data_IF_918209309539
#
_entry.id   IF_918209309539
#
_cell.length_a   1.000
_cell.length_b   1.000
_cell.length_c   1.000
_cell.angle_alpha   90.00
_cell.angle_beta   90.00
_cell.angle_gamma   90.00
#
_symmetry.space_group_name_H-M   'P 1'
#
loop_
_entity.id
_entity.type
_entity.pdbx_description
1 polymer ?
#
# COMPACT_ATOMS: atom_id res chain seq x y z
N UNK A 1 19.13 -7.10 13.19
CA UNK A 1 20.33 -6.30 13.85
C UNK A 1 19.35 -4.79 13.87
N UNK A 2 19.60 -4.32 14.99
CA UNK A 2 19.27 -3.24 15.18
C UNK A 2 19.99 -2.82 16.55
N UNK A 3 20.84 -2.38 16.31
CA UNK A 3 21.83 -1.84 17.29
C UNK A 3 21.39 -0.39 17.66
N UNK A 4 21.31 -0.05 18.74
CA UNK A 4 21.55 1.48 19.29
C UNK A 4 22.57 2.50 18.83
N UNK A 5 22.61 2.81 17.75
CA UNK A 5 23.48 3.71 17.46
C UNK A 5 22.61 5.11 16.19
N UNK A 6 22.67 6.19 16.68
CA UNK A 6 22.32 7.30 16.16
C UNK A 6 21.85 6.83 14.98
N UNK A 7 21.03 7.62 14.49
CA UNK A 7 19.24 7.44 13.44
C UNK A 7 20.95 8.52 12.65
N UNK A 8 21.81 7.78 11.36
CA UNK A 8 22.32 8.74 10.86
C UNK A 8 21.05 8.84 9.44
N UNK A 9 20.82 9.81 9.77
CA UNK A 9 20.07 10.05 8.35
C UNK A 9 20.72 9.96 7.26
N UNK A 10 20.86 8.68 6.02
CA UNK A 10 21.49 8.76 5.22
C UNK A 10 21.22 10.23 4.45
N UNK A 11 22.20 10.97 4.35
CA UNK A 11 22.44 12.37 3.65
C UNK A 11 22.29 11.70 2.15
N UNK A 12 21.25 11.25 1.56
CA UNK A 12 21.03 10.93 0.39
C UNK A 12 20.30 11.92 -0.26
N UNK A 13 21.40 12.23 -1.86
CA UNK A 13 20.92 13.50 -2.71
C UNK A 13 19.55 12.60 -3.58
N UNK A 14 19.19 11.38 -3.33
CA UNK A 14 18.25 10.87 -4.61
C UNK A 14 17.21 10.59 -3.40
N UNK A 15 17.10 10.81 -2.28
CA UNK A 15 16.43 11.03 -1.40
C UNK A 15 14.93 12.74 -1.98
N UNK A 16 15.43 13.81 -1.89
CA UNK A 16 15.17 14.92 -2.94
C UNK A 16 14.24 14.70 -4.01
N UNK A 17 14.55 13.64 -5.04
CA UNK A 17 13.91 13.19 -5.99
C UNK A 17 12.78 12.36 -5.98
N UNK A 18 12.90 10.80 -4.12
CA UNK A 18 12.21 10.66 -3.98
C UNK A 18 10.66 10.42 -4.47
N UNK A 19 9.88 12.10 -4.04
CA UNK A 19 8.49 11.89 -4.88
C UNK A 19 8.70 12.39 -6.27
N UNK A 20 9.15 12.52 -7.05
CA UNK A 20 9.41 11.84 -8.67
C UNK A 20 8.89 10.48 -9.28
N UNK A 21 9.43 9.56 -7.83
CA UNK A 21 8.95 8.10 -8.25
C UNK A 21 7.12 7.91 -8.02
N UNK A 22 6.57 8.56 -7.76
CA UNK A 22 4.98 8.41 -7.59
C UNK A 22 4.29 9.66 -8.71
N UNK A 23 5.26 10.71 -8.51
CA UNK A 23 4.68 11.54 -9.23
C UNK A 23 4.51 11.90 -11.39
N UNK A 24 5.79 11.17 -11.55
CA UNK A 24 5.78 10.75 -13.21
C UNK A 24 4.70 9.41 -13.43
N UNK A 25 4.43 8.72 -12.81
CA UNK A 25 3.09 8.22 -13.29
C UNK A 25 1.67 8.47 -13.07
N UNK A 26 1.71 9.55 -12.03
CA UNK A 26 0.89 10.24 -11.80
C UNK A 26 0.42 11.32 -12.50
N UNK A 27 1.40 11.92 -13.33
CA UNK A 27 1.03 12.90 -14.35
C UNK A 27 0.71 12.40 -15.36
N UNK A 28 1.53 11.42 -15.78
CA UNK A 28 1.23 10.40 -17.38
C UNK A 28 -0.43 10.34 -17.26
N UNK A 29 -0.92 9.69 -16.09
CA UNK A 29 -2.53 9.88 -15.99
C UNK A 29 -3.08 10.35 -17.02
N UNK A 30 -3.14 12.01 -16.70
CA UNK A 30 -4.38 12.81 -17.64
C UNK A 30 -3.94 12.73 -18.83
N UNK A 31 -2.20 13.12 -18.91
CA UNK A 31 -1.62 12.86 -20.23
C UNK A 31 -2.64 11.56 -21.44
N UNK A 32 -2.25 10.51 -20.96
CA UNK A 32 -2.36 9.45 -21.54
C UNK A 32 -3.88 9.42 -22.14
N UNK A 33 -4.91 10.08 -21.03
CA UNK A 33 -6.38 10.23 -21.02
C UNK A 33 -7.09 11.30 -22.30
N UNK A 34 -6.06 12.73 -21.77
CA UNK A 34 -6.86 13.51 -22.69
C UNK A 34 -5.75 13.50 -24.32
N UNK A 35 -4.81 12.81 -24.25
CA UNK A 35 -4.17 12.81 -25.76
C UNK A 35 -5.09 11.34 -26.20
N UNK A 36 -5.81 10.57 -25.64
CA UNK A 36 -6.74 8.94 -26.00
C UNK A 36 -7.61 10.07 -26.63
N UNK A 37 -8.42 10.86 -25.78
CA UNK A 37 -10.01 11.09 -26.18
C UNK A 37 -9.68 11.96 -27.21
N UNK A 38 -8.55 12.88 -27.82
CA UNK A 38 -8.53 13.82 -28.55
C UNK A 38 -8.05 12.85 -30.03
N UNK A 39 -7.26 11.95 -30.01
CA UNK A 39 -6.79 11.31 -30.91
C UNK A 39 -7.17 9.80 -31.34
N UNK A 40 -8.43 9.82 -30.43
CA UNK A 40 -9.22 8.34 -30.90
C UNK A 40 -9.52 8.19 -32.38
N UNK A 41 -9.08 6.82 -32.46
CA UNK A 41 -9.33 6.54 -33.99
C UNK A 41 -8.13 7.25 -34.82
N UNK A 42 -6.85 7.82 -34.38
CA UNK A 42 -6.03 8.05 -35.27
C UNK A 42 -4.93 6.62 -35.45
N UNK A 43 -4.45 6.35 -36.17
CA UNK A 43 -3.53 5.38 -37.03
C UNK A 43 -2.32 5.82 -36.04
N UNK A 44 -1.60 7.30 -35.69
CA UNK A 44 -0.22 7.43 -35.39
C UNK A 44 -0.62 6.98 -34.02
N UNK A 45 -1.75 7.24 -33.18
CA UNK A 45 -2.37 6.80 -32.24
C UNK A 45 -2.19 5.61 -31.44
N UNK A 46 -2.90 5.06 -32.22
CA UNK A 46 -3.01 3.71 -31.93
C UNK A 46 -1.51 2.82 -32.67
N UNK A 47 -0.93 2.84 -33.93
CA UNK A 47 -0.27 2.01 -33.78
C UNK A 47 1.39 2.60 -33.71
N UNK A 48 1.52 3.73 -33.93
CA UNK A 48 2.69 4.36 -33.07
C UNK A 48 2.87 4.42 -31.93
N UNK A 49 2.21 5.15 -31.04
CA UNK A 49 2.19 5.20 -29.34
C UNK A 49 1.22 4.17 -28.65
N UNK A 50 0.44 3.38 -29.48
CA UNK A 50 0.00 1.61 -28.78
C UNK A 50 -1.07 2.52 -27.60
N UNK A 51 -1.86 3.49 -28.65
CA UNK A 51 -2.48 4.34 -27.58
C UNK A 51 -2.36 4.09 -26.41
N UNK A 52 -1.05 4.73 -25.84
CA UNK A 52 -0.25 5.48 -24.82
C UNK A 52 0.35 4.55 -23.83
N UNK A 53 0.69 2.83 -24.29
CA UNK A 53 1.23 1.93 -23.48
C UNK A 53 2.80 2.65 -24.25
N UNK A 54 3.11 3.19 -24.95
CA UNK A 54 4.75 3.71 -25.46
C UNK A 54 4.42 5.09 -24.19
N UNK A 55 4.03 6.06 -24.04
CA UNK A 55 3.95 6.55 -23.05
C UNK A 55 4.20 6.24 -21.63
N UNK A 56 3.50 5.50 -21.25
CA UNK A 56 3.64 4.77 -19.81
C UNK A 56 4.94 4.29 -19.94
N UNK A 57 6.05 3.27 -20.73
CA UNK A 57 6.85 2.56 -20.67
C UNK A 57 8.49 3.44 -20.20
N UNK A 58 8.19 4.99 -20.97
CA UNK A 58 9.66 5.64 -20.26
C UNK A 58 9.28 6.09 -18.64
N UNK A 59 7.68 6.32 -18.31
CA UNK A 59 7.76 6.95 -17.18
C UNK A 59 7.92 5.57 -16.13
N UNK A 60 7.10 4.64 -16.07
CA UNK A 60 7.77 3.37 -15.43
C UNK A 60 8.89 2.96 -15.07
N UNK A 61 9.78 3.25 -16.67
CA UNK A 61 11.35 2.84 -16.42
C UNK A 61 11.93 3.96 -15.88
N UNK A 62 11.84 5.31 -15.74
CA UNK A 62 11.77 6.48 -15.05
C UNK A 62 11.72 6.13 -13.61
N UNK A 63 10.90 5.57 -13.14
CA UNK A 63 10.52 5.44 -11.68
C UNK A 63 11.08 4.30 -11.20
N UNK A 64 11.34 3.53 -11.96
CA UNK A 64 12.59 2.05 -11.77
C UNK A 64 13.89 2.76 -11.43
N UNK A 65 14.53 3.48 -12.41
CA UNK A 65 15.75 4.20 -12.26
C UNK A 65 15.50 5.02 -10.64
N UNK A 66 14.57 5.68 -10.59
CA UNK A 66 15.15 6.78 -9.73
C UNK A 66 14.90 5.81 -8.20
N UNK A 67 14.58 4.35 -8.34
CA UNK A 67 13.85 3.74 -6.79
C UNK A 67 15.10 2.71 -6.91
N UNK A 68 15.54 2.52 -8.13
CA UNK A 68 17.09 1.63 -7.94
C UNK A 68 18.03 2.47 -7.58
N UNK A 69 18.04 4.18 -7.98
CA UNK A 69 19.46 4.99 -6.92
C UNK A 69 18.83 5.10 -5.05
N UNK A 70 17.91 5.14 -5.44
CA UNK A 70 17.42 5.33 -3.77
C UNK A 70 18.19 3.90 -3.09
N UNK A 71 17.46 2.32 -3.31
CA UNK A 71 18.27 1.29 -3.32
C UNK A 71 19.44 1.98 -3.01
N UNK A 72 20.53 2.03 -3.76
CA UNK A 72 21.95 2.07 -4.03
C UNK A 72 22.54 2.63 -2.72
N UNK A 73 21.70 3.97 -2.28
CA UNK A 73 22.12 4.62 -1.23
C UNK A 73 21.80 3.97 0.66
N UNK A 74 20.87 3.13 0.50
CA UNK A 74 20.44 2.04 1.82
C UNK A 74 20.99 0.93 1.90
N UNK A 75 21.91 0.30 0.57
CA UNK A 75 22.91 -0.86 0.58
C UNK A 75 24.13 0.08 1.33
N UNK A 76 24.06 -1.28 2.79
CA UNK A 76 25.20 -0.91 3.30
C UNK A 76 25.18 -0.11 4.27
N UNK A 77 24.00 0.87 4.11
CA UNK A 77 23.54 1.85 5.56
C UNK A 77 22.58 1.23 6.34
N UNK A 78 21.99 1.36 8.05
CA UNK A 78 21.29 1.63 8.78
C UNK A 78 20.40 3.01 9.29
N UNK A 79 19.47 2.57 8.70
CA UNK A 79 18.50 4.15 9.27
C UNK A 79 17.13 4.35 8.11
N UNK A 80 16.95 5.35 8.15
CA UNK A 80 15.63 6.07 7.50
C UNK A 80 15.82 7.43 7.41
N UNK A 81 15.61 7.43 5.89
CA UNK A 81 15.25 8.85 5.99
C UNK A 81 14.10 9.62 5.82
N UNK A 82 13.78 10.82 5.94
CA UNK A 82 12.68 11.49 5.85
C UNK A 82 12.96 12.76 5.00
N UNK A 83 12.10 13.29 3.77
CA UNK A 83 12.23 14.12 3.20
C UNK A 83 11.58 15.77 4.21
N UNK A 84 11.75 16.59 3.63
CA UNK A 84 10.62 18.13 4.30
C UNK A 84 9.40 17.81 3.85
N UNK A 85 8.60 17.95 4.81
CA UNK A 85 7.06 17.80 4.75
C UNK A 85 6.07 18.83 3.85
N UNK A 86 5.86 18.40 3.12
CA UNK A 86 4.77 19.99 2.47
C UNK A 86 3.17 19.93 3.31
N UNK A 87 3.27 20.79 3.58
CA UNK A 87 1.42 21.34 4.36
C UNK A 87 0.50 21.28 3.50
N UNK A 88 -0.57 20.25 3.51
CA UNK A 88 -1.45 19.97 2.65
C UNK A 88 -2.72 21.02 2.92
N UNK A 89 -3.43 20.79 4.34
CA UNK A 89 -4.14 21.88 5.02
C UNK A 89 -3.77 21.79 6.52
N UNK A 90 -4.28 23.41 6.96
CA UNK A 90 -4.20 23.50 8.63
C UNK A 90 -5.73 23.84 8.93
N UNK A 91 -6.07 22.97 9.74
CA UNK A 91 -7.34 23.06 10.67
C UNK A 91 -7.16 23.42 11.68
N UNK A 92 -8.14 24.59 12.50
CA UNK A 92 -8.49 24.97 14.26
C UNK A 92 -9.40 23.91 14.51
N UNK A 93 -9.25 23.21 15.65
CA UNK A 93 -10.44 22.29 16.28
C UNK A 93 -10.17 23.33 18.39
N UNK A 94 -11.85 23.88 18.16
CA UNK A 94 -12.01 24.05 19.20
C UNK A 94 -12.03 22.92 20.38
N UNK A 95 -11.03 23.44 21.88
CA UNK A 95 -10.65 22.53 22.54
C UNK A 95 -12.06 22.99 23.35
N UNK A 96 -13.01 22.24 23.99
CA UNK A 96 -13.90 22.92 24.59
C UNK A 96 -13.81 23.03 26.32
N UNK A 97 -12.27 22.69 26.76
CA UNK A 97 -11.76 22.85 27.73
C UNK A 97 -10.67 24.15 27.97
N UNK A 98 -10.18 24.55 26.65
CA UNK A 98 -9.57 25.50 26.29
C UNK A 98 -10.01 26.79 25.13
N UNK A 99 -9.48 28.41 26.07
CA UNK A 99 -9.63 29.21 25.01
C UNK A 99 -9.04 29.49 23.82
N UNK A 100 -8.03 28.58 23.43
CA UNK A 100 -6.85 28.49 22.44
C UNK A 100 -7.43 27.63 21.45
N UNK A 101 -7.61 27.84 20.12
CA UNK A 101 -7.82 27.11 18.85
C UNK A 101 -6.49 26.07 18.89
N UNK A 102 -6.40 24.63 18.93
CA UNK A 102 -5.64 24.07 18.49
C UNK A 102 -5.53 23.71 16.81
N UNK A 103 -3.91 23.81 16.45
CA UNK A 103 -3.78 24.06 14.97
C UNK A 103 -3.74 22.41 14.70
N UNK A 104 -4.74 21.79 13.70
CA UNK A 104 -4.29 20.55 13.26
C UNK A 104 -3.30 20.91 11.78
N UNK A 105 -2.23 20.51 11.64
CA UNK A 105 -1.48 20.34 10.17
C UNK A 105 -1.44 18.55 9.49
N UNK A 106 -2.17 18.81 9.11
CA UNK A 106 -2.06 18.01 7.32
C UNK A 106 -0.99 17.88 6.81
N UNK A 107 0.40 16.68 6.35
CA UNK A 107 1.13 16.89 5.57
C UNK A 107 0.75 15.81 4.66
N UNK A 108 2.18 15.78 3.74
CA UNK A 108 2.26 14.89 2.58
C UNK A 108 4.06 15.18 2.74
N UNK A 109 4.48 14.08 3.07
CA UNK A 109 6.18 13.31 2.73
C UNK A 109 6.50 12.36 2.11
N UNK A 110 7.74 11.96 2.41
CA UNK A 110 8.36 10.68 1.72
C UNK A 110 9.02 10.14 3.32
N UNK A 111 9.05 8.74 3.61
CA UNK A 111 9.16 8.01 4.49
C UNK A 111 9.68 6.67 3.88
N UNK A 112 11.49 6.76 4.19
CA UNK A 112 12.31 5.76 3.50
C UNK A 112 12.85 4.82 4.39
N UNK A 113 12.88 3.69 4.72
CA UNK A 113 13.49 2.73 5.34
C UNK A 113 13.79 1.63 4.45
N UNK A 114 14.57 0.49 4.79
CA UNK A 114 14.80 -0.32 3.84
C UNK A 114 13.67 -1.76 3.78
N UNK A 115 12.30 -1.68 4.33
CA UNK A 115 10.94 -2.13 4.23
C UNK A 115 10.53 -1.01 2.90
N UNK A 116 10.45 -0.09 2.85
CA UNK A 116 9.87 0.83 1.52
C UNK A 116 11.15 0.67 0.22
N UNK A 117 12.22 0.58 0.47
CA UNK A 117 13.41 0.59 -0.35
C UNK A 117 13.10 -1.09 -0.96
N UNK A 118 12.57 -2.16 -0.79
CA UNK A 118 12.65 -3.16 -0.93
C UNK A 118 11.46 -3.68 -1.64
N UNK A 119 9.89 -3.42 -1.46
CA UNK A 119 9.33 -3.13 -1.76
C UNK A 119 8.86 -1.76 -2.73
N UNK A 120 9.78 -0.82 -3.07
CA UNK A 120 9.21 0.05 -4.04
C UNK A 120 10.34 -0.44 -5.37
N UNK A 121 11.66 -1.08 -5.23
CA UNK A 121 11.94 -1.74 -6.46
C UNK A 121 10.98 -3.08 -6.74
N UNK A 122 10.71 -3.68 -6.22
CA UNK A 122 9.62 -4.64 -6.42
C UNK A 122 8.28 -4.41 -7.03
N UNK A 123 7.84 -3.60 -6.60
CA UNK A 123 6.61 -2.64 -7.46
C UNK A 123 7.11 -2.24 -8.69
N UNK A 124 8.17 -1.27 -8.49
CA UNK A 124 8.73 -0.46 -9.60
C UNK A 124 8.88 -1.34 -10.71
N UNK A 125 9.89 -2.37 -10.68
CA UNK A 125 10.18 -3.53 -11.25
C UNK A 125 9.32 -4.22 -12.13
N UNK A 126 7.96 -5.01 -11.26
CA UNK A 126 7.00 -5.65 -11.70
C UNK A 126 5.92 -4.32 -12.68
N UNK A 127 5.97 -3.62 -12.37
CA UNK A 127 5.07 -2.62 -12.90
C UNK A 127 5.45 -1.96 -14.55
N UNK A 128 7.08 -2.23 -14.67
CA UNK A 128 7.48 -1.43 -15.81
C UNK A 128 7.13 -3.14 -16.75
N UNK A 129 7.92 -4.16 -16.04
CA UNK A 129 7.68 -5.45 -16.49
C UNK A 129 6.20 -5.87 -17.24
N UNK A 130 5.07 -5.46 -16.78
CA UNK A 130 3.89 -5.75 -16.89
C UNK A 130 3.22 -4.67 -18.08
N UNK A 131 3.93 -3.61 -17.80
CA UNK A 131 3.76 -2.45 -18.82
C UNK A 131 4.20 -3.00 -20.20
N UNK A 132 5.59 -3.17 -20.46
CA UNK A 132 5.73 -3.98 -21.49
C UNK A 132 5.00 -5.64 -22.13
N UNK A 133 4.46 -6.45 -21.05
CA UNK A 133 3.52 -7.26 -21.19
C UNK A 133 2.43 -6.79 -22.33
N UNK A 134 2.31 -5.90 -21.16
CA UNK A 134 0.26 -4.99 -21.43
C UNK A 134 0.53 -4.38 -22.91
N UNK A 135 1.63 -3.76 -23.83
CA UNK A 135 1.99 -3.37 -24.77
C UNK A 135 1.76 -4.15 -25.78
N UNK A 136 2.08 -5.69 -25.60
CA UNK A 136 2.10 -6.61 -26.21
C UNK A 136 0.06 -7.57 -26.58
N UNK A 137 -0.14 -7.26 -25.15
CA UNK A 137 -1.09 -7.91 -24.95
C UNK A 137 -2.08 -7.41 -25.62
N UNK A 138 -2.72 -6.05 -25.04
CA UNK A 138 -3.36 -4.95 -25.13
C UNK A 138 -3.68 -4.46 -26.78
N UNK A 139 -2.61 -4.29 -27.25
CA UNK A 139 -2.95 -4.14 -29.17
C UNK A 139 -2.73 -5.12 -29.90
N UNK A 140 -3.37 -6.55 -29.35
CA UNK A 140 -3.02 -7.62 -30.29
C UNK A 140 -4.34 -7.63 -30.56
N UNK A 141 -5.78 -7.64 -29.01
CA UNK A 141 -7.06 -7.97 -30.15
C UNK A 141 -7.73 -6.61 -30.21
N UNK A 142 -8.22 -6.50 -32.02
CA UNK A 142 -9.52 -5.39 -32.53
C UNK A 142 -10.52 -5.42 -31.63
N UNK A 143 -11.13 -6.06 -30.18
CA UNK A 143 -12.00 -5.95 -29.21
C UNK A 143 -11.20 -4.34 -28.41
N UNK A 144 -10.35 -4.36 -28.01
CA UNK A 144 -9.42 -3.33 -27.37
C UNK A 144 -9.33 -2.31 -28.23
N UNK A 145 -9.35 -1.71 -29.73
CA UNK A 145 -9.29 -0.87 -30.31
C UNK A 145 -9.97 0.27 -29.85
N UNK A 146 -9.29 1.53 -29.91
CA UNK A 146 -9.83 2.75 -29.03
C UNK A 146 -10.23 2.92 -27.97
N UNK A 147 -9.82 1.91 -26.92
CA UNK A 147 -10.28 1.73 -25.88
C UNK A 147 -9.29 1.79 -24.70
N UNK A 148 -7.62 1.55 -25.56
CA UNK A 148 -6.40 0.86 -24.77
C UNK A 148 -5.92 2.25 -23.86
N UNK A 149 -6.27 3.52 -24.60
CA UNK A 149 -5.96 4.97 -23.67
C UNK A 149 -6.69 4.74 -22.38
N UNK A 150 -7.88 4.14 -22.08
CA UNK A 150 -8.42 4.06 -20.54
C UNK A 150 -7.10 3.02 -19.84
N UNK A 151 -7.21 1.99 -20.17
CA UNK A 151 -6.88 1.14 -19.61
C UNK A 151 -4.81 1.55 -19.72
N UNK A 152 -3.88 2.03 -20.36
CA UNK A 152 -3.06 3.01 -19.84
C UNK A 152 -2.94 3.66 -19.02
N UNK A 153 -4.42 4.69 -18.74
CA UNK A 153 -4.06 5.57 -17.88
C UNK A 153 -4.95 5.09 -16.58
N UNK A 154 -5.42 4.33 -16.14
CA UNK A 154 -5.76 3.72 -15.07
C UNK A 154 -4.16 2.95 -14.74
N UNK A 155 -3.79 2.20 -15.51
CA UNK A 155 -2.88 1.36 -14.95
C UNK A 155 -1.36 2.28 -14.41
N UNK A 156 -1.20 3.91 -15.18
CA UNK A 156 -0.10 4.68 -14.19
C UNK A 156 -0.69 4.88 -13.22
N UNK A 157 -2.36 5.49 -12.99
CA UNK A 157 -2.86 5.77 -11.74
C UNK A 157 -2.31 4.83 -10.79
N UNK A 158 -2.67 3.74 -11.12
CA UNK A 158 -3.20 2.21 -10.39
C UNK A 158 -1.06 2.57 -9.77
N UNK A 159 -0.41 2.19 -10.60
CA UNK A 159 1.39 1.97 -10.43
C UNK A 159 1.30 2.98 -8.95
N UNK A 160 0.94 4.49 -9.62
CA UNK A 160 1.39 5.43 -8.76
C UNK A 160 1.02 5.25 -7.42
N UNK A 161 -0.65 5.02 -6.88
CA UNK A 161 -1.11 4.59 -6.20
C UNK A 161 -0.46 3.77 -5.21
N UNK A 162 0.54 2.55 -5.86
CA UNK A 162 1.53 1.73 -5.41
C UNK A 162 2.19 2.23 -4.56
N UNK A 163 3.27 3.36 -5.79
CA UNK A 163 4.22 3.65 -5.20
C UNK A 163 4.60 4.63 -4.15
N UNK A 164 3.29 5.46 -4.68
CA UNK A 164 2.87 6.61 -3.36
C UNK A 164 2.82 6.18 -1.91
N UNK A 165 1.67 4.72 -1.77
CA UNK A 165 1.72 3.93 -0.49
C UNK A 165 3.14 3.76 0.02
N UNK A 166 3.75 3.14 -0.87
CA UNK A 166 5.12 2.71 -0.27
C UNK A 166 5.84 4.19 0.50
N UNK A 167 5.90 5.04 -0.34
CA UNK A 167 6.38 6.20 -0.02
C UNK A 167 5.80 7.01 1.01
N UNK A 168 4.88 6.60 1.43
CA UNK A 168 3.75 7.70 2.43
C UNK A 168 4.39 7.61 3.83
N UNK A 169 4.97 9.06 4.05
CA UNK A 169 5.09 9.29 5.32
C UNK A 169 4.36 8.93 6.80
N UNK A 170 2.61 8.82 6.90
CA UNK A 170 1.34 8.88 7.72
C UNK A 170 0.63 7.52 7.70
N UNK A 171 0.31 6.84 8.20
CA UNK A 171 -0.85 6.25 7.57
C UNK A 171 -2.12 7.06 7.29
N UNK A 172 -2.93 8.45 7.62
CA UNK A 172 -3.51 8.83 6.61
C UNK A 172 -2.91 8.67 5.03
N UNK A 173 -1.79 9.41 4.73
CA UNK A 173 -1.49 9.49 3.23
C UNK A 173 -1.54 8.00 2.69
N UNK A 174 -0.79 6.77 3.50
CA UNK A 174 -0.66 5.91 3.26
C UNK A 174 -2.02 5.02 2.79
N UNK A 175 -3.69 5.34 3.78
CA UNK A 175 -5.09 5.18 3.32
C UNK A 175 -5.62 6.03 1.86
N UNK A 176 -5.00 7.19 1.41
CA UNK A 176 -5.19 7.92 0.55
C UNK A 176 -4.64 7.11 -1.10
N UNK A 177 -3.59 6.69 -0.60
CA UNK A 177 -3.13 5.75 -1.81
C UNK A 177 -3.75 4.41 -1.66
N UNK A 178 -4.14 3.88 -0.78
CA UNK A 178 -4.80 2.86 -0.67
C UNK A 178 -5.90 2.49 -1.73
N UNK A 179 -6.90 3.93 -1.16
CA UNK A 179 -8.05 4.45 -1.88
C UNK A 179 -8.26 4.10 -2.90
N UNK A 180 -6.90 5.42 -3.68
CA UNK A 180 -6.81 5.43 -4.89
C UNK A 180 -6.10 4.27 -5.80
N UNK A 181 -5.57 3.42 -5.26
CA UNK A 181 -5.26 1.81 -6.12
C UNK A 181 -6.90 1.12 -5.70
N UNK A 182 -7.54 1.18 -4.83
CA UNK A 182 -8.75 0.90 -4.73
C UNK A 182 -9.95 0.93 -5.63
N UNK A 183 -10.12 2.33 -6.23
CA UNK A 183 -10.61 2.78 -7.37
C UNK A 183 -10.10 2.29 -8.74
N UNK A 184 -8.62 2.38 -8.61
CA UNK A 184 -8.06 1.84 -10.18
C UNK A 184 -8.52 0.35 -10.33
N UNK A 185 -8.41 -0.31 -9.27
CA UNK A 185 -8.74 -1.97 -9.45
C UNK A 185 -10.21 -2.04 -9.70
N UNK A 186 -10.87 -0.96 -9.17
CA UNK A 186 -12.03 -1.76 -9.82
C UNK A 186 -12.78 -1.16 -11.28
N UNK A 187 -11.68 0.01 -11.72
CA UNK A 187 -11.95 0.56 -13.19
C UNK A 187 -11.28 -0.45 -14.39
N UNK A 188 -10.06 -1.13 -13.79
CA UNK A 188 -9.39 -1.63 -13.99
C UNK A 188 -9.99 -3.52 -14.16
N UNK A 189 -10.62 -4.28 -13.25
CA UNK A 189 -11.30 -5.31 -13.37
C UNK A 189 -12.26 -5.25 -14.37
N UNK A 190 -13.15 -3.95 -14.18
CA UNK A 190 -14.50 -3.63 -14.88
C UNK A 190 -14.30 -3.31 -16.24
N UNK A 191 -12.62 -3.86 -16.94
CA UNK A 191 -12.51 -3.00 -18.27
C UNK A 191 -13.10 -3.19 -19.02
N UNK A 192 -13.91 -4.28 -19.20
CA UNK A 192 -14.71 -5.16 -20.05
C UNK A 192 -16.35 -4.84 -20.03
N UNK A 193 -16.68 -3.73 -19.10
CA UNK A 193 -17.92 -3.54 -18.95
C UNK A 193 -19.07 -3.91 -19.32
N UNK A 194 -19.02 -4.20 -20.57
CA UNK A 194 -20.04 -4.75 -21.50
C UNK A 194 -20.21 -6.01 -20.72
N UNK A 195 -19.62 -7.20 -20.27
CA UNK A 195 -19.96 -7.93 -20.11
C UNK A 195 -20.48 -8.23 -18.48
N UNK A 196 -21.31 -8.73 -18.34
CA UNK A 196 -21.71 -8.63 -17.08
C UNK A 196 -21.16 -9.49 -15.72
N UNK A 197 -20.64 -10.60 -16.50
CA UNK A 197 -19.33 -11.42 -15.31
C UNK A 197 -17.96 -10.53 -15.05
N UNK A 198 -17.86 -9.40 -15.67
CA UNK A 198 -16.47 -8.58 -15.65
C UNK A 198 -17.20 -7.37 -14.80
N UNK A 199 -18.65 -6.77 -14.96
CA UNK A 199 -18.67 -5.92 -13.89
C UNK A 199 -19.25 -5.94 -13.36
N UNK A 200 -19.79 -7.57 -12.77
CA UNK A 200 -19.69 -8.10 -11.39
C UNK A 200 -18.89 -8.62 -10.76
N UNK A 201 -17.64 -8.82 -11.16
CA UNK A 201 -16.46 -9.44 -10.22
C UNK A 201 -15.97 -7.68 -9.83
N UNK A 202 -16.01 -6.54 -11.04
CA UNK A 202 -15.32 -5.64 -10.37
C UNK A 202 -16.19 -4.80 -9.65
N UNK A 203 -17.34 -5.16 -9.20
CA UNK A 203 -18.34 -4.60 -8.26
C UNK A 203 -17.95 -5.40 -6.54
N UNK A 204 -18.10 -7.00 -6.66
CA UNK A 204 -17.75 -7.46 -5.84
C UNK A 204 -16.19 -7.54 -5.50
N UNK A 205 -15.49 -7.00 -5.94
CA UNK A 205 -13.52 -7.13 -5.06
C UNK A 205 -14.09 -5.35 -4.81
N UNK A 206 -14.68 -4.72 -5.31
CA UNK A 206 -14.57 -2.74 -4.57
C UNK A 206 -15.37 -2.99 -3.30
N UNK A 207 -16.36 -3.94 -3.38
CA UNK A 207 -17.28 -3.66 -2.32
C UNK A 207 -16.60 -4.93 -1.24
N UNK A 208 -16.37 -5.54 -1.18
CA UNK A 208 -15.47 -6.52 -0.53
C UNK A 208 -14.56 -6.18 0.10
N UNK A 209 -13.34 -5.26 -0.59
CA UNK A 209 -12.17 -4.31 0.22
C UNK A 209 -12.57 -3.38 0.69
N UNK A 210 -13.89 -2.40 0.37
CA UNK A 210 -14.26 -1.18 1.00
C UNK A 210 -14.89 -1.79 2.49
N UNK A 211 -15.00 -2.83 2.75
CA UNK A 211 -15.45 -3.50 4.22
C UNK A 211 -14.46 -3.27 5.03
N UNK A 212 -13.05 -4.00 4.29
CA UNK A 212 -12.03 -3.93 5.39
C UNK A 212 -11.35 -2.38 5.20
N UNK A 213 -11.78 -1.16 4.28
CA UNK A 213 -10.99 0.12 4.38
C UNK A 213 -12.03 0.60 5.17
N UNK A 214 -13.28 -0.10 5.47
CA UNK A 214 -14.22 0.96 6.78
C UNK A 214 -13.27 0.85 8.25
N UNK A 215 -13.15 -0.16 8.41
CA UNK A 215 -12.63 -0.86 9.62
C UNK A 215 -11.34 0.17 9.70
N UNK A 216 -10.47 0.14 8.83
CA UNK A 216 -9.06 0.51 8.65
C UNK A 216 -9.07 2.02 8.71
N UNK A 217 -10.02 2.73 8.21
CA UNK A 217 -10.60 3.85 8.73
C UNK A 217 -10.72 4.20 10.42
N UNK A 218 -11.59 3.55 10.39
CA UNK A 218 -12.09 3.77 12.38
C UNK A 218 -10.86 3.36 13.11
N UNK A 219 -10.08 2.56 12.87
CA UNK A 219 -8.99 2.54 13.45
C UNK A 219 -7.45 3.45 13.47
N UNK A 220 -8.03 4.35 12.27
CA UNK A 220 -6.99 5.29 11.74
C UNK A 220 -7.73 6.39 12.42
N UNK A 221 -9.13 6.59 12.72
CA UNK A 221 -9.77 7.71 13.91
C UNK A 221 -9.54 7.35 14.98
N UNK A 222 -9.65 6.13 15.60
CA UNK A 222 -8.79 5.76 16.84
C UNK A 222 -7.68 5.97 17.51
N UNK A 223 -6.42 5.83 16.04
CA UNK A 223 -5.16 5.95 16.64
C UNK A 223 -5.23 7.68 16.58
N UNK A 224 -5.69 8.55 15.93
CA UNK A 224 -5.56 9.79 16.06
C UNK A 224 -5.65 10.59 17.10
N UNK A 225 -6.83 10.13 17.83
CA UNK A 225 -7.34 10.05 19.19
C UNK A 225 -7.02 9.87 19.89
N UNK A 226 -5.73 9.08 20.07
CA UNK A 226 -4.64 8.42 21.20
C UNK A 226 -3.17 9.33 20.84
N UNK A 227 -3.00 9.58 19.94
CA UNK A 227 -2.00 9.95 19.43
C UNK A 227 -1.63 11.72 19.32
N UNK A 228 -3.28 12.36 18.90
CA UNK A 228 -3.27 13.84 18.59
C UNK A 228 -3.25 14.81 20.13
N UNK A 229 -3.37 14.11 21.29
CA UNK A 229 -3.29 15.04 22.61
C UNK A 229 -1.73 15.14 22.88
N UNK A 230 -0.71 14.08 21.96
CA UNK A 230 0.84 14.58 22.70
C UNK A 230 1.64 14.91 21.24
N UNK A 231 0.95 15.41 19.91
CA UNK A 231 1.74 16.24 19.35
C UNK A 231 2.14 17.55 19.72
N UNK A 232 2.72 18.45 18.95
CA UNK A 232 3.75 19.63 19.95
C UNK A 232 3.14 20.44 17.81
N UNK A 233 2.04 21.10 18.58
CA UNK A 233 1.61 22.00 17.37
C UNK A 233 2.04 23.44 17.01
N UNK A 234 3.59 23.12 17.44
CA UNK A 234 4.57 23.84 16.88
C UNK A 234 5.69 22.79 15.89
N UNK A 235 5.10 21.64 16.04
CA UNK A 235 5.88 21.01 15.09
C UNK A 235 5.76 21.22 13.93
N UNK A 236 4.55 21.18 13.33
CA UNK A 236 3.77 21.24 11.81
C UNK A 236 3.75 19.84 11.45
N UNK A 237 3.63 18.68 12.65
CA UNK A 237 3.62 17.07 12.95
C UNK A 237 1.79 16.94 12.29
N UNK A 238 1.53 15.63 12.03
CA UNK A 238 0.02 15.09 11.77
C UNK A 238 0.06 13.82 13.18
N UNK A 239 -0.84 13.95 13.60
CA UNK A 239 -0.90 12.74 14.48
C UNK A 239 -0.77 11.54 13.98
N UNK A 240 -0.97 11.19 12.36
CA UNK A 240 -1.01 9.65 12.27
C UNK A 240 0.41 9.46 11.30
N UNK A 241 1.40 10.67 11.36
CA UNK A 241 2.53 10.93 10.66
C UNK A 241 3.48 9.46 11.60
N UNK A 242 4.23 9.32 10.72
CA UNK A 242 5.65 7.82 11.42
C UNK A 242 6.52 8.51 11.89
N UNK A 243 6.77 9.69 12.31
CA UNK A 243 7.60 10.57 13.19
C UNK A 243 6.93 10.86 14.94
N UNK A 244 5.84 10.46 14.77
CA UNK A 244 4.89 10.95 15.74
C UNK A 244 4.49 9.41 16.20
N UNK A 245 4.17 8.40 15.51
CA UNK A 245 3.20 7.35 15.67
C UNK A 245 4.06 6.10 15.86
N UNK A 246 5.29 6.55 15.61
CA UNK A 246 6.91 5.11 15.88
C UNK A 246 7.60 6.12 17.06
N UNK A 247 6.97 7.29 17.67
CA UNK A 247 8.03 7.87 18.65
C UNK A 247 8.10 6.83 19.82
N UNK A 248 8.84 6.47 20.81
CA UNK A 248 8.82 5.23 21.69
C UNK A 248 8.41 5.77 22.55
N UNK A 249 8.30 7.24 23.13
CA UNK A 249 8.12 8.41 24.16
C UNK A 249 6.41 8.62 24.14
N UNK A 250 6.52 8.62 22.83
CA UNK A 250 4.63 8.92 22.80
C UNK A 250 3.71 7.13 22.85
N UNK A 251 4.51 6.88 22.42
CA UNK A 251 4.15 5.17 22.11
C UNK A 251 3.34 4.61 23.73
N UNK A 252 4.86 5.10 24.71
CA UNK A 252 4.71 4.87 25.93
C UNK A 252 3.71 5.38 27.06
N UNK A 253 3.36 6.76 26.77
CA UNK A 253 2.33 7.22 27.41
C UNK A 253 0.89 7.02 26.96
N UNK A 254 0.86 6.75 25.46
CA UNK A 254 0.00 6.07 24.99
C UNK A 254 -0.15 4.64 25.62
N UNK A 255 0.28 3.86 26.07
CA UNK A 255 0.47 2.75 26.16
C UNK A 255 0.17 2.67 27.78
N UNK A 256 0.31 3.73 28.61
CA UNK A 256 -0.11 4.31 30.10
C UNK A 256 -1.12 3.89 30.88
N UNK A 257 -2.04 4.64 29.32
CA UNK A 257 -3.59 5.23 29.79
C UNK A 257 -4.19 4.10 28.99
N UNK A 258 -4.18 3.66 27.60
CA UNK A 258 -4.59 3.51 26.79
C UNK A 258 -4.05 2.06 25.66
N UNK A 259 -3.75 1.21 26.57
CA UNK A 259 -2.78 0.11 26.14
C UNK A 259 -4.08 -0.92 24.88
N UNK A 260 -4.78 -1.30 25.98
CA UNK A 260 -6.38 -2.28 25.01
C UNK A 260 -6.97 -1.28 23.74
N UNK A 261 -6.89 0.31 23.74
CA UNK A 261 -7.55 1.23 23.02
C UNK A 261 -6.65 1.17 21.91
N UNK A 262 -5.40 1.07 22.00
CA UNK A 262 -4.18 0.99 20.89
C UNK A 262 -4.29 -0.25 20.69
N UNK A 263 -4.97 -1.55 21.18
CA UNK A 263 -4.88 -2.80 20.57
C UNK A 263 -6.17 -2.95 19.74
N UNK A 264 -6.98 -2.53 19.79
CA UNK A 264 -8.35 -2.25 19.21
C UNK A 264 -8.32 -1.92 17.84
N UNK A 265 -7.23 0.17 17.46
CA UNK A 265 -7.05 0.56 16.83
C UNK A 265 -6.15 -0.42 15.86
N UNK A 266 -5.00 -0.68 16.32
CA UNK A 266 -4.43 -2.01 15.18
C UNK A 266 -5.16 -2.91 14.33
N UNK A 267 -5.96 -3.78 15.41
CA UNK A 267 -6.78 -4.88 15.33
C UNK A 267 -7.92 -4.28 13.92
N UNK A 268 -8.33 -3.27 13.97
CA UNK A 268 -8.98 -2.54 13.36
C UNK A 268 -8.20 -2.30 11.60
N UNK A 269 -7.34 -1.81 11.85
CA UNK A 269 -6.41 -1.90 10.84
C UNK A 269 -6.22 -2.71 10.05
N UNK A 270 -5.74 -3.75 10.90
CA UNK A 270 -5.95 -5.16 10.02
C UNK A 270 -6.35 -6.04 9.36
N UNK A 271 -8.14 -5.43 9.98
CA UNK A 271 -9.15 -5.86 8.86
C UNK A 271 -9.37 -5.48 7.78
N UNK A 272 -8.88 -4.34 7.83
CA UNK A 272 -7.96 -3.49 6.30
C UNK A 272 -7.57 -4.13 5.84
N UNK A 273 -6.30 -4.71 5.92
CA UNK A 273 -5.53 -5.70 5.61
C UNK A 273 -6.12 -6.52 5.15
N UNK A 274 -6.63 -7.49 6.18
CA UNK A 274 -7.63 -8.28 5.66
C UNK A 274 -8.27 -8.58 4.30
N UNK A 275 -9.21 -7.02 3.94
CA UNK A 275 -9.80 -7.09 2.86
C UNK A 275 -8.88 -6.95 1.36
N UNK A 276 -7.56 -6.28 1.47
CA UNK A 276 -7.11 -5.87 0.40
C UNK A 276 -6.00 -6.76 0.16
N UNK A 277 -5.32 -7.83 0.84
CA UNK A 277 -4.95 -9.15 0.56
C UNK A 277 -5.58 -10.14 0.62
N UNK A 278 -6.89 -10.14 0.76
CA UNK A 278 -8.10 -11.29 0.25
C UNK A 278 -7.35 -12.00 1.11
N UNK A 279 -7.46 -12.18 2.33
CA UNK A 279 -7.33 -12.89 3.42
C UNK A 279 -8.69 -13.42 3.60
N UNK A 280 -8.73 -14.75 4.70
CA UNK A 280 -10.13 -15.45 5.09
C UNK A 280 -10.92 -14.35 6.02
N UNK A 281 -11.84 -13.85 6.70
CA UNK A 281 -13.07 -14.25 5.45
C UNK A 281 -13.03 -13.37 4.28
N UNK A 282 -12.55 -12.31 3.99
CA UNK A 282 -12.88 -11.23 2.55
C UNK A 282 -12.17 -11.32 1.33
N UNK A 283 -11.78 -13.16 1.58
CA UNK A 283 -11.20 -12.96 -0.02
C UNK A 283 -11.80 -13.29 -1.01
N UNK A 284 -13.25 -13.30 -1.39
CA UNK A 284 -13.51 -14.33 -2.64
C UNK A 284 -14.09 -13.52 -3.34
N UNK A 285 -13.41 -11.99 -3.17
CA UNK A 285 -12.98 -11.25 -4.86
C UNK A 285 -12.07 -11.77 -5.83
N UNK A 286 -11.15 -12.15 -5.11
CA UNK A 286 -9.49 -12.19 -5.88
C UNK A 286 -9.89 -13.28 -7.00
N UNK A 287 -10.32 -14.51 -7.23
CA UNK A 287 -10.30 -15.19 -7.72
C UNK A 287 -10.99 -14.76 -9.46
N UNK A 288 -12.29 -13.54 -8.70
CA UNK A 288 -13.07 -13.20 -9.85
C UNK A 288 -12.56 -12.32 -10.59
N UNK A 289 -11.89 -11.65 -9.96
CA UNK A 289 -11.11 -10.75 -10.53
C UNK A 289 -10.49 -10.88 -11.81
N UNK A 290 -9.89 -12.37 -11.54
CA UNK A 290 -9.23 -12.84 -13.42
C UNK A 290 -10.27 -12.66 -14.49
N UNK A 291 -11.47 -12.37 -14.31
CA UNK A 291 -12.60 -11.34 -15.57
C UNK A 291 -11.84 -10.28 -16.30
N UNK A 292 -10.84 -9.75 -15.08
CA UNK A 292 -9.83 -8.50 -16.14
C UNK A 292 -8.60 -8.70 -17.05
N UNK A 293 -8.95 -8.27 -18.28
CA UNK A 293 -7.75 -8.50 -18.80
C UNK A 293 -6.19 -8.76 -18.15
N UNK A 294 -5.30 -9.92 -18.76
CA UNK A 294 -4.58 -10.94 -18.06
C UNK A 294 -3.38 -9.82 -17.16
N UNK A 295 -2.82 -8.48 -18.07
CA UNK A 295 -1.91 -7.63 -17.33
C UNK A 295 -2.41 -7.19 -16.38
N UNK A 296 -3.63 -6.77 -15.90
CA UNK A 296 -4.24 -6.49 -14.80
C UNK A 296 -4.50 -8.06 -13.91
N UNK A 297 -4.34 -9.05 -14.19
CA UNK A 297 -4.27 -9.66 -13.24
C UNK A 297 -2.80 -9.67 -12.39
N UNK A 298 -1.74 -9.78 -13.64
CA UNK A 298 -0.38 -9.96 -12.97
C UNK A 298 -0.13 -8.48 -11.95
N UNK A 299 -0.73 -7.69 -12.81
CA UNK A 299 -0.68 -5.94 -11.58
C UNK A 299 -1.13 -6.23 -9.92
N UNK A 300 -2.26 -6.25 -9.88
CA UNK A 300 -3.21 -6.57 -8.46
C UNK A 300 -2.13 -7.87 -8.20
N UNK A 301 -1.93 -9.14 -8.40
CA UNK A 301 -1.75 -10.20 -7.73
C UNK A 301 0.08 -10.31 -7.14
N UNK A 302 1.13 -9.81 -8.13
CA UNK A 302 2.17 -9.81 -8.15
C UNK A 302 2.95 -8.97 -7.44
N UNK A 303 2.54 -7.38 -8.12
CA UNK A 303 2.92 -6.01 -7.66
C UNK A 303 2.83 -5.18 -6.62
N UNK A 304 1.47 -5.72 -6.07
CA UNK A 304 0.78 -4.54 -5.46
C UNK A 304 -0.25 -4.64 -4.46
N UNK A 305 -1.55 -4.87 -5.20
CA UNK A 305 -2.72 -4.14 -3.92
C UNK A 305 -3.00 -5.45 -2.79
N UNK A 306 -2.62 -6.84 -3.25
CA UNK A 306 -2.81 -8.25 -2.33
C UNK A 306 -1.59 -7.64 -1.57
N UNK A 307 -0.16 -6.72 -2.01
CA UNK A 307 0.94 -6.49 -1.53
C UNK A 307 0.66 -5.45 -0.17
N UNK A 308 -0.12 -4.55 -0.45
CA UNK A 308 -0.58 -3.51 0.72
C UNK A 308 -0.87 -3.66 2.00
N UNK A 309 -1.42 -4.76 2.23
CA UNK A 309 -1.70 -5.38 3.31
C UNK A 309 -0.63 -6.06 4.31
N UNK A 310 -0.38 -6.91 3.38
CA UNK A 310 1.57 -7.24 4.27
C UNK A 310 2.04 -5.72 4.29
N UNK A 311 2.08 -5.05 3.66
CA UNK A 311 2.84 -3.63 3.87
C UNK A 311 2.31 -2.91 5.28
N UNK A 312 0.70 -2.52 5.59
CA UNK A 312 0.51 -2.14 6.17
C UNK A 312 0.80 -2.75 7.73
N UNK A 313 0.70 -4.03 7.67
CA UNK A 313 1.18 -4.86 8.99
C UNK A 313 2.41 -4.79 9.25
N UNK A 314 3.24 -4.96 8.06
CA UNK A 314 4.94 -4.54 8.67
C UNK A 314 5.18 -3.56 9.06
N UNK A 315 4.38 -1.99 8.99
CA UNK A 315 4.53 -0.88 9.80
C UNK A 315 4.10 -0.86 10.93
N UNK A 316 3.63 -1.77 10.86
CA UNK A 316 2.54 -1.35 12.32
C UNK A 316 3.73 -2.82 13.57
N UNK A 317 4.83 -2.68 13.14
CA UNK A 317 5.80 -3.31 13.65
C UNK A 317 6.26 -2.73 15.16
N UNK A 318 6.59 -1.19 14.73
CA UNK A 318 7.63 -0.47 15.85
C UNK A 318 6.17 -0.73 17.09
N UNK A 319 5.07 -0.64 17.11
CA UNK A 319 4.25 -0.78 18.21
C UNK A 319 3.94 -2.42 19.07
N UNK A 320 4.58 -3.25 17.94
CA UNK A 320 4.71 -4.71 18.56
C UNK A 320 6.08 -4.55 19.53
N UNK A 321 6.98 -3.81 19.26
CA UNK A 321 7.99 -3.86 19.69
C UNK A 321 8.35 -2.52 20.84
N UNK A 322 7.62 -2.11 20.88
CA UNK A 322 7.75 -1.52 22.21
C UNK A 322 7.96 -2.48 23.58
N UNK A 323 8.88 -1.79 24.58
CA UNK A 323 8.72 -2.42 25.65
C UNK A 323 7.58 -2.38 26.51
N UNK A 324 6.85 -0.94 26.61
CA UNK A 324 5.45 -0.55 27.20
C UNK A 324 4.32 -1.59 26.65
N UNK A 325 4.62 -2.28 25.38
CA UNK A 325 3.51 -3.13 24.63
C UNK A 325 3.31 -4.32 24.84
N UNK A 326 4.96 -4.59 25.67
CA UNK A 326 5.22 -6.12 26.17
C UNK A 326 3.80 -7.00 26.26
N UNK A 327 3.54 -7.97 25.75
CA UNK A 327 2.61 -8.95 25.93
C UNK A 327 1.14 -8.64 25.74
N UNK A 328 1.03 -7.39 25.62
CA UNK A 328 -0.43 -6.39 25.34
C UNK A 328 -0.98 -7.19 24.15
N UNK A 329 -0.41 -6.70 23.39
CA UNK A 329 0.00 -7.24 21.42
C UNK A 329 -0.16 -8.85 21.22
N UNK A 330 -0.02 -9.53 22.04
CA UNK A 330 0.28 -11.32 21.99
C UNK A 330 -1.10 -11.85 21.17
N UNK A 331 -2.19 -11.15 22.00
CA UNK A 331 -3.32 -12.22 21.30
C UNK A 331 -3.63 -11.59 19.71
N UNK A 332 -3.59 -10.36 19.25
CA UNK A 332 -3.66 -9.61 18.11
C UNK A 332 -2.13 -10.40 17.27
N UNK A 333 -0.99 -10.37 17.05
CA UNK A 333 0.02 -10.88 16.85
C UNK A 333 -0.61 -12.63 16.56
N UNK A 334 -0.99 -13.27 17.35
CA UNK A 334 -1.45 -14.70 17.34
C UNK A 334 -2.84 -14.81 15.89
N UNK A 335 -3.54 -13.94 16.42
CA UNK A 335 -4.90 -13.94 15.16
C UNK A 335 -4.38 -13.30 14.12
N UNK A 336 -3.44 -12.23 13.41
CA UNK A 336 -2.55 -12.28 12.23
C UNK A 336 -2.00 -13.77 11.54
N UNK A 337 -1.15 -14.56 12.82
CA UNK A 337 -0.64 -15.39 11.93
C UNK A 337 -1.50 -16.21 11.94
N UNK A 338 -2.78 -16.87 12.47
CA UNK A 338 -3.93 -17.63 12.61
C UNK A 338 -4.70 -17.35 11.28
N UNK A 339 -5.02 -16.25 10.89
CA UNK A 339 -5.86 -15.76 9.61
C UNK A 339 -4.70 -16.25 8.27
N UNK A 340 -3.85 -15.98 8.32
CA UNK A 340 -2.80 -16.03 7.47
C UNK A 340 -2.77 -17.50 6.83
N UNK A 341 -2.08 -18.75 8.49
CA UNK A 341 -2.48 -20.17 8.17
C UNK A 341 -3.80 -20.75 7.70
N UNK A 342 -4.58 -20.14 8.29
CA UNK A 342 -5.97 -20.20 7.58
C UNK A 342 -6.10 -20.31 6.20
N UNK A 343 -5.75 -18.97 5.98
CA UNK A 343 -6.34 -18.42 4.82
C UNK A 343 -5.21 -19.24 3.55
N UNK A 344 -3.87 -19.63 3.71
CA UNK A 344 -2.59 -20.04 3.07
C UNK A 344 -3.19 -21.80 3.13
N UNK A 345 -3.67 -22.35 4.02
CA UNK A 345 -4.88 -24.36 4.27
C UNK A 345 -5.48 -23.31 2.74
N UNK A 346 -6.48 -23.07 3.94
CA UNK A 346 -8.03 -22.84 2.49
C UNK A 346 -7.99 -22.95 1.02
N UNK A 347 -6.65 -21.77 0.76
CA UNK A 347 -6.73 -21.89 -0.71
C UNK A 347 -6.03 -22.57 -1.32
N UNK A 348 -4.84 -23.12 -0.52
CA UNK A 348 -3.80 -24.46 -1.10
C UNK A 348 -5.13 -25.67 -1.66
N UNK A 349 -6.00 -25.68 -1.22
CA UNK A 349 -6.98 -26.80 -1.25
C UNK A 349 -8.01 -26.45 -2.19
N UNK A 350 -8.16 -25.10 -2.15
CA UNK A 350 -9.40 -24.74 -3.04
C UNK A 350 -8.53 -25.25 -4.37
N UNK A 351 -6.95 -24.32 -4.62
CA UNK A 351 -6.55 -24.76 -5.89
C UNK A 351 -6.46 -25.85 -6.53
N UNK A 352 -6.76 -27.12 -6.12
CA UNK A 352 -6.48 -28.39 -6.32
C UNK A 352 -7.88 -28.66 -7.00
N UNK A 353 -9.10 -28.08 -6.66
CA UNK A 353 -10.21 -28.58 -7.36
C UNK A 353 -10.44 -27.19 -8.07
N UNK A 354 -9.98 -26.45 -8.78
CA UNK A 354 -9.97 -25.66 -9.56
C UNK A 354 -9.51 -26.29 -10.79
N UNK A 355 -10.52 -25.39 -11.86
CA UNK A 355 -10.03 -26.37 -13.46
C UNK A 355 -9.89 -25.02 -14.10
N UNK A 356 -10.17 -23.73 -13.66
CA UNK A 356 -9.46 -22.43 -14.53
C UNK A 356 -8.06 -22.20 -14.26
N UNK A 357 -7.11 -21.83 -15.67
CA UNK A 357 -5.82 -21.58 -15.04
C UNK A 357 -5.42 -20.33 -13.91
N UNK A 358 -6.29 -19.41 -14.30
CA UNK A 358 -6.03 -17.67 -13.94
C UNK A 358 -6.40 -18.08 -12.39
N UNK A 359 -7.77 -18.95 -11.86
CA UNK A 359 -7.91 -18.81 -10.79
C UNK A 359 -7.40 -19.86 -10.10
N UNK A 360 -6.60 -20.88 -10.58
CA UNK A 360 -5.47 -21.80 -10.09
C UNK A 360 -4.32 -20.70 -9.37
N UNK A 361 -3.72 -20.06 -10.40
CA UNK A 361 -2.84 -18.48 -10.10
C UNK A 361 -3.00 -17.86 -9.03
N UNK A 362 -4.67 -17.43 -9.32
CA UNK A 362 -5.52 -16.47 -7.99
C UNK A 362 -4.98 -17.11 -6.47
N UNK A 363 -6.18 -18.40 -6.46
CA UNK A 363 -5.76 -19.08 -5.24
C UNK A 363 -4.08 -19.26 -4.80
N UNK A 364 -2.99 -19.59 -5.84
CA UNK A 364 -1.83 -19.91 -5.58
C UNK A 364 -0.93 -18.53 -4.68
N UNK A 365 -1.63 -17.72 -5.53
CA UNK A 365 -0.77 -15.96 -4.82
C UNK A 365 -1.45 -16.09 -3.33
N UNK A 366 -2.81 -15.83 -3.38
CA UNK A 366 -3.55 -15.96 -2.05
C UNK A 366 -3.03 -17.06 -1.20
N UNK A 367 -2.34 -18.26 -0.98
CA UNK A 367 -1.70 -18.71 -0.37
C UNK A 367 -0.41 -18.53 0.41
N UNK A 368 -0.09 -17.97 -1.28
CA UNK A 368 1.66 -17.75 -0.63
C UNK A 368 2.15 -16.21 -0.02
N UNK A 369 0.60 -15.29 -0.22
CA UNK A 369 0.61 -13.88 0.95
C UNK A 369 0.31 -14.32 1.77
N UNK A 370 -0.85 -15.26 1.69
CA UNK A 370 -1.15 -15.55 3.75
C UNK A 370 -0.41 -16.33 4.46
N UNK A 371 1.03 -17.24 3.60
CA UNK A 371 1.45 -17.88 4.49
C UNK A 371 2.85 -16.55 4.84
N UNK A 372 3.11 -15.89 4.23
CA UNK A 372 3.67 -14.12 5.05
C UNK A 372 3.23 -14.07 5.66
N UNK A 373 1.78 -13.72 5.56
CA UNK A 373 0.80 -12.81 6.89
C UNK A 373 1.01 -14.05 8.58
N UNK A 374 1.18 -14.99 7.89
CA UNK A 374 1.66 -16.11 9.12
C UNK A 374 3.20 -15.74 9.60
N UNK A 375 3.98 -15.74 8.75
CA UNK A 375 5.38 -15.53 9.21
C UNK A 375 5.30 -13.94 9.99
N UNK A 376 4.88 -12.81 9.40
CA UNK A 376 4.95 -11.48 10.03
C UNK A 376 3.91 -11.79 11.66
N UNK A 377 2.86 -12.52 11.68
CA UNK A 377 2.18 -12.53 12.51
C UNK A 377 3.03 -13.34 13.39
N UNK A 378 3.54 -14.29 13.33
CA UNK A 378 4.53 -14.91 14.02
C UNK A 378 5.76 -14.08 14.88
N UNK A 379 6.32 -12.96 13.52
CA UNK A 379 7.61 -12.03 13.99
C UNK A 379 6.71 -11.57 15.10
N UNK A 380 5.61 -10.48 14.65
CA UNK A 380 4.87 -10.21 16.05
C UNK A 380 4.81 -10.40 16.74
N UNK A 381 4.30 -11.93 17.40
CA UNK A 381 4.02 -12.15 18.54
C UNK A 381 5.64 -12.21 19.16
N UNK A 382 6.51 -12.74 18.46
CA UNK A 382 8.00 -13.18 19.33
C UNK A 382 8.73 -11.97 19.39
N UNK A 383 8.38 -10.58 18.61
CA UNK A 383 8.86 -8.97 18.74
C UNK A 383 8.12 -8.80 19.89
N UNK A 384 6.69 -9.30 20.66
CA UNK A 384 5.82 -8.33 21.44
C UNK A 384 6.23 -9.52 22.72
N UNK A 385 6.81 -10.79 22.70
CA UNK A 385 6.61 -11.62 23.99
C UNK A 385 8.12 -11.97 24.46
N UNK A 386 8.72 -11.91 23.53
CA UNK A 386 9.93 -11.89 24.01
C UNK A 386 10.71 -10.45 24.29
N UNK A 387 11.60 -11.11 25.61
CA UNK A 387 12.38 -9.26 25.75
C UNK A 387 13.38 -9.53 24.78
N UNK A 388 13.42 -9.49 23.62
CA UNK A 388 14.30 -9.61 22.49
C UNK A 388 15.55 -8.47 22.28
N UNK A 389 15.38 -6.89 23.13
CA UNK A 389 15.75 -6.02 23.54
C UNK A 389 16.69 -6.35 24.37
N UNK A 390 16.83 -7.00 25.40
CA UNK A 390 17.92 -7.89 26.15
C UNK A 390 18.74 -8.48 25.77
N UNK A 391 18.87 -9.38 24.45
CA UNK A 391 19.16 -10.05 23.90
C UNK A 391 20.06 -9.25 22.54
N UNK A 392 19.69 -7.77 21.97
CA UNK A 392 20.56 -7.47 21.11
C UNK A 392 21.79 -6.07 21.58
N UNK A 393 21.67 -6.25 23.43
CA UNK A 393 22.74 -5.35 23.75
C UNK A 393 24.30 -5.68 24.04
#
# INVERSE_FOLDING_TARGET
>A
MAGSGSTEVVESTALEYAPYILLLPMLAFPVILFLGKMFNGNKTWKDGLKEGGLIALPVMAGSLVLSLWLVSDFIGGSGAGETEKWTWFTSGMWDSGQVTVREISLGFGVYIDHVTVMLLFIASFLCLLINTFAIGYMNTDPINDNRNHRFYAEFVLFCSGMLGMVLADSFLWLFIFWELMGLCSYLLIGFYYERPSAAYAAKKAFLTTRVGDVFLMVGLAMLWTLFHPHVDPASGLGALDYAVVFDSEIIDKVAASNSGTLAWALGLMFIGAVGKSAQFPLHVWLPDAMEGPTPVSALIHAATMVNAGLYLVARMFPFFGAESMHGELADLAFIIAAIGGTTAVMAAAIAFVQHDLKKVLAYSTMSQLAYIFTGLGAALYLANTLHWHEYLA
#
